data_IF_769890437103
#
_entry.id   IF_769890437103
#
_cell.length_a   1.000
_cell.length_b   1.000
_cell.length_c   1.000
_cell.angle_alpha   90.00
_cell.angle_beta   90.00
_cell.angle_gamma   90.00
#
_symmetry.space_group_name_H-M   'P 1'
#
loop_
_entity.id
_entity.type
_entity.pdbx_description
1 polymer ?
#
# COMPACT_ATOMS: atom_id res chain seq x y z
N UNK A 1 -22.52 -12.23 -6.82
CA UNK A 1 -22.21 -10.79 -7.18
C UNK A 1 -21.52 -9.43 -6.30
N UNK A 2 -21.19 -8.65 -6.91
CA UNK A 2 -20.00 -8.04 -6.28
C UNK A 2 -20.68 -6.48 -6.32
N UNK A 3 -20.54 -5.97 -5.03
CA UNK A 3 -21.27 -4.93 -4.57
C UNK A 3 -19.92 -3.79 -4.62
N UNK A 4 -20.16 -2.74 -5.04
CA UNK A 4 -18.80 -1.79 -4.73
C UNK A 4 -19.15 -0.12 -4.61
N UNK A 5 -18.78 0.14 -3.74
CA UNK A 5 -19.00 1.67 -3.26
C UNK A 5 -17.73 3.05 -3.73
N UNK A 6 -17.67 3.26 -4.69
CA UNK A 6 -16.66 4.85 -4.63
C UNK A 6 -17.14 6.41 -3.66
N UNK A 7 -16.37 6.49 -2.75
CA UNK A 7 -16.23 7.51 -2.18
C UNK A 7 -15.47 8.85 -2.85
N UNK A 8 -15.66 10.07 -3.31
CA UNK A 8 -15.10 10.85 -3.84
C UNK A 8 -14.75 12.09 -2.27
N UNK A 9 -13.85 12.59 -1.80
CA UNK A 9 -13.44 13.45 -0.58
C UNK A 9 -14.41 13.00 0.21
N UNK A 10 -14.57 11.90 0.61
CA UNK A 10 -15.11 12.04 2.03
C UNK A 10 -14.89 12.55 2.87
N UNK A 11 -16.01 13.14 3.83
CA UNK A 11 -15.99 13.84 4.56
C UNK A 11 -15.57 12.95 6.18
N UNK A 12 -14.91 13.52 7.29
CA UNK A 12 -14.94 12.45 8.44
C UNK A 12 -16.26 11.97 9.07
N UNK A 13 -16.84 10.81 9.35
CA UNK A 13 -17.65 10.39 9.94
C UNK A 13 -18.41 11.09 10.90
N UNK A 14 -17.76 11.90 11.88
CA UNK A 14 -18.01 13.22 13.27
C UNK A 14 -18.07 14.51 12.60
N UNK A 15 -17.05 14.73 11.38
CA UNK A 15 -17.98 15.82 10.16
C UNK A 15 -19.56 15.94 9.69
N UNK A 16 -19.62 14.71 9.10
CA UNK A 16 -20.95 14.69 8.81
C UNK A 16 -21.33 13.19 8.38
N UNK A 17 -22.29 13.45 10.17
CA UNK A 17 -23.03 12.17 10.60
C UNK A 17 -23.95 11.58 9.50
N UNK A 18 -25.19 12.24 8.94
CA UNK A 18 -26.02 12.50 7.96
C UNK A 18 -25.89 11.49 7.15
N UNK A 19 -24.82 12.06 6.21
CA UNK A 19 -24.09 11.28 4.87
C UNK A 19 -23.47 10.04 5.11
N UNK A 20 -23.08 9.52 6.34
CA UNK A 20 -22.87 8.26 7.44
C UNK A 20 -23.51 7.53 7.75
N UNK A 21 -25.03 7.86 8.25
CA UNK A 21 -26.12 7.11 8.61
C UNK A 21 -26.63 7.04 7.26
N UNK A 22 -26.72 7.22 6.06
CA UNK A 22 -27.04 6.21 4.68
C UNK A 22 -26.05 5.60 4.26
N UNK A 23 -24.58 5.77 4.44
CA UNK A 23 -23.50 4.63 3.80
C UNK A 23 -23.71 3.50 4.68
N UNK A 24 -23.91 3.43 5.97
CA UNK A 24 -23.97 2.93 7.29
C UNK A 24 -25.07 1.47 6.49
N UNK A 25 -26.40 1.99 6.01
CA UNK A 25 -27.12 1.14 5.68
C UNK A 25 -26.38 0.28 4.53
N UNK A 26 -25.66 0.37 3.59
CA UNK A 26 -24.75 0.39 2.70
C UNK A 26 -23.97 -1.37 3.28
N UNK A 27 -24.65 -2.26 4.32
CA UNK A 27 -23.80 -3.04 5.01
C UNK A 27 -23.38 -4.52 4.09
N UNK A 28 -23.62 -4.63 2.75
CA UNK A 28 -23.43 -5.22 1.79
C UNK A 28 -22.33 -5.21 0.64
N UNK A 29 -21.43 -3.85 0.98
CA UNK A 29 -20.51 -3.39 0.09
C UNK A 29 -19.59 -4.40 0.55
N UNK A 30 -18.84 -4.86 -0.40
CA UNK A 30 -17.54 -6.05 -0.52
C UNK A 30 -16.16 -5.14 -0.88
N UNK A 31 -16.63 -4.44 -2.05
CA UNK A 31 -15.39 -3.04 -2.44
C UNK A 31 -15.26 -1.80 -2.09
N UNK A 32 -14.53 -0.75 -1.75
CA UNK A 32 -14.78 0.04 -1.08
C UNK A 32 -13.77 1.05 -2.06
N UNK A 33 -13.90 1.72 -2.65
CA UNK A 33 -12.62 2.77 -2.93
C UNK A 33 -13.12 4.00 -2.57
N UNK A 34 -12.20 4.88 -2.04
CA UNK A 34 -12.25 6.05 -1.46
C UNK A 34 -10.85 6.74 -1.50
N UNK A 35 -11.16 7.61 -2.87
CA UNK A 35 -10.23 8.66 -3.52
C UNK A 35 -10.22 9.90 -2.72
N UNK A 36 -9.28 10.88 -3.10
CA UNK A 36 -8.86 12.42 -2.41
C UNK A 36 -9.59 12.59 -1.43
N UNK A 37 -9.39 11.65 -0.28
CA UNK A 37 -9.71 11.87 0.82
C UNK A 37 -8.65 12.87 1.96
N UNK A 38 -9.10 14.01 2.70
CA UNK A 38 -8.75 14.88 3.17
C UNK A 38 -8.42 14.91 4.72
N UNK A 39 -8.28 13.94 5.52
CA UNK A 39 -8.72 13.92 6.53
C UNK A 39 -7.51 14.55 7.71
N UNK A 40 -7.85 15.23 8.52
CA UNK A 40 -7.00 16.05 9.85
C UNK A 40 -7.00 14.83 10.74
N UNK A 41 -7.65 14.10 11.19
CA UNK A 41 -7.69 13.03 12.18
C UNK A 41 -8.54 11.66 11.95
N UNK A 42 -8.19 10.85 12.75
CA UNK A 42 -9.04 9.48 12.53
C UNK A 42 -9.75 9.06 13.70
N UNK A 43 -10.84 9.56 14.37
CA UNK A 43 -10.88 9.39 15.56
C UNK A 43 -11.54 7.75 15.78
N UNK A 44 -11.37 7.75 17.39
CA UNK A 44 -11.86 6.68 17.61
C UNK A 44 -13.10 6.10 17.06
N UNK A 45 -14.38 7.23 17.35
CA UNK A 45 -15.62 7.22 16.95
C UNK A 45 -15.95 6.79 15.33
N UNK A 46 -14.85 7.36 14.58
CA UNK A 46 -14.39 7.18 13.26
C UNK A 46 -14.74 6.24 13.03
N UNK A 47 -13.65 5.48 13.18
CA UNK A 47 -13.63 3.89 13.26
C UNK A 47 -14.69 3.13 13.40
N UNK A 48 -15.32 3.04 14.84
CA UNK A 48 -15.91 2.24 14.92
C UNK A 48 -17.38 2.52 13.72
N UNK A 49 -17.60 3.60 13.20
CA UNK A 49 -18.88 3.86 12.45
C UNK A 49 -18.43 3.17 10.70
N UNK A 50 -16.86 3.37 10.80
CA UNK A 50 -16.63 2.95 9.07
C UNK A 50 -16.64 1.24 9.68
N UNK A 51 -16.51 1.02 10.91
CA UNK A 51 -16.25 -0.72 11.27
C UNK A 51 -17.59 -1.44 10.76
N UNK A 52 -18.11 -0.35 11.79
CA UNK A 52 -19.75 -1.17 11.54
C UNK A 52 -20.56 -1.03 9.90
N UNK A 53 -20.22 0.40 9.47
CA UNK A 53 -20.59 0.54 8.05
C UNK A 53 -20.03 -0.65 7.05
N UNK A 54 -18.87 -0.84 7.24
CA UNK A 54 -18.08 -1.99 6.22
C UNK A 54 -17.64 -2.99 6.69
N UNK A 55 -17.81 -3.73 7.69
CA UNK A 55 -17.82 -4.99 8.14
C UNK A 55 -17.72 -5.79 7.19
N UNK A 56 -18.01 -5.65 5.91
CA UNK A 56 -17.72 -6.99 4.79
C UNK A 56 -17.11 -6.70 3.80
N UNK A 57 -16.37 -5.58 4.01
CA UNK A 57 -15.34 -4.68 2.88
C UNK A 57 -14.13 -6.27 3.06
N UNK A 58 -13.90 -6.39 1.69
CA UNK A 58 -12.52 -7.10 1.33
C UNK A 58 -11.60 -6.71 0.40
N UNK A 59 -12.27 -5.80 -0.45
CA UNK A 59 -11.31 -5.36 -1.19
C UNK A 59 -11.22 -4.04 -0.93
N UNK A 60 -9.95 -2.99 -0.55
CA UNK A 60 -9.99 -1.73 -0.25
C UNK A 60 -9.12 -0.81 -0.68
N UNK A 61 -9.78 -0.05 -2.06
CA UNK A 61 -8.72 1.00 -2.44
C UNK A 61 -8.70 2.53 -1.92
N UNK A 62 -7.29 2.88 -1.59
CA UNK A 62 -7.32 4.36 -1.31
C UNK A 62 -6.51 5.10 -2.05
N UNK A 63 -6.79 5.87 -3.28
CA UNK A 63 -6.58 6.92 -3.70
C UNK A 63 -6.25 8.01 -3.32
N UNK A 64 -5.14 8.40 -3.50
CA UNK A 64 -5.36 9.71 -3.22
C UNK A 64 -5.30 10.53 -2.14
N UNK A 65 -5.64 9.65 -0.95
CA UNK A 65 -5.68 10.06 0.41
C UNK A 65 -4.34 10.98 1.24
N UNK A 66 -4.85 11.87 1.76
CA UNK A 66 -3.98 13.15 2.21
C UNK A 66 -4.43 12.86 3.79
N UNK A 67 -3.17 12.53 4.18
CA UNK A 67 -3.19 12.46 6.04
C UNK A 67 -2.62 13.57 6.69
N UNK A 68 -3.25 14.52 7.81
CA UNK A 68 -2.38 15.13 8.60
C UNK A 68 -1.36 14.40 9.30
N UNK A 69 -1.81 13.29 9.84
CA UNK A 69 -0.70 12.40 10.64
C UNK A 69 -1.00 11.29 10.27
N UNK A 70 0.63 10.78 10.37
CA UNK A 70 0.77 9.08 9.68
C UNK A 70 0.27 8.20 10.39
N UNK A 71 -0.11 8.43 11.81
CA UNK A 71 -0.82 7.35 12.65
C UNK A 71 -2.49 7.42 12.63
N UNK A 72 -3.22 8.54 11.56
CA UNK A 72 -4.21 8.45 11.43
C UNK A 72 -4.51 7.24 9.85
N UNK A 73 -3.70 7.08 8.92
CA UNK A 73 -3.28 6.12 7.74
C UNK A 73 -3.48 4.60 8.47
N UNK A 74 -2.82 4.20 9.80
CA UNK A 74 -2.54 3.18 9.78
C UNK A 74 -3.99 3.23 10.94
N UNK A 75 -4.57 3.96 11.65
CA UNK A 75 -6.05 3.93 12.70
C UNK A 75 -7.33 3.43 11.56
N UNK A 76 -7.09 4.04 10.70
CA UNK A 76 -8.05 4.47 9.41
C UNK A 76 -8.51 2.75 8.87
N UNK A 77 -6.66 2.11 8.54
CA UNK A 77 -7.04 1.25 8.24
C UNK A 77 -7.67 0.19 9.25
N UNK A 78 -7.43 0.29 10.69
CA UNK A 78 -7.88 -0.69 11.32
C UNK A 78 -9.09 -0.75 11.33
N UNK A 79 -9.99 -0.03 10.63
CA UNK A 79 -11.55 -0.12 10.87
C UNK A 79 -11.90 -1.05 9.80
N UNK A 80 -11.20 -2.30 8.72
CA UNK A 80 -11.20 -2.88 7.92
C UNK A 80 -11.10 -4.26 8.02
N UNK A 81 -11.45 -4.97 8.78
CA UNK A 81 -10.78 -6.28 9.86
C UNK A 81 -10.64 -7.28 8.75
N UNK A 82 -11.99 -7.21 7.73
CA UNK A 82 -11.55 -8.32 6.67
C UNK A 82 -11.27 -8.38 5.00
N UNK A 83 -10.06 -7.10 5.23
CA UNK A 83 -9.84 -6.47 3.75
C UNK A 83 -8.52 -7.87 3.89
N UNK A 84 -9.15 -8.47 2.30
CA UNK A 84 -8.28 -9.58 1.79
C UNK A 84 -7.53 -8.62 0.37
N UNK A 85 -7.63 -7.41 0.01
CA UNK A 85 -7.02 -7.08 -1.24
C UNK A 85 -7.08 -5.33 -0.87
N UNK A 86 -5.91 -4.75 -0.95
CA UNK A 86 -5.61 -3.43 -0.74
C UNK A 86 -4.56 -2.64 -1.17
N UNK A 87 -5.01 -1.80 -2.04
CA UNK A 87 -4.83 -1.04 -2.92
C UNK A 87 -4.07 0.48 -2.68
N UNK A 88 -3.14 0.58 -2.62
CA UNK A 88 -2.72 2.28 -1.91
C UNK A 88 -2.20 2.84 -3.20
N UNK A 89 -2.61 3.90 -3.85
CA UNK A 89 -2.93 4.84 -4.98
C UNK A 89 -2.50 6.01 -4.37
N UNK A 90 -1.08 6.07 -4.42
CA UNK A 90 -0.79 7.74 -4.08
C UNK A 90 -0.87 8.41 -2.69
N UNK A 91 -0.85 7.68 -1.66
CA UNK A 91 -1.72 8.12 -0.20
C UNK A 91 -0.40 9.52 -0.02
N UNK A 92 -0.72 10.16 0.27
CA UNK A 92 0.25 11.05 0.84
C UNK A 92 0.03 12.09 2.66
N UNK A 93 1.07 12.70 3.08
CA UNK A 93 0.73 13.60 3.98
C UNK A 93 0.57 14.70 3.66
N UNK A 94 -0.19 15.86 4.84
CA UNK A 94 -0.51 17.30 4.30
C UNK A 94 0.63 18.13 4.69
N UNK A 95 1.28 18.02 5.87
CA UNK A 95 2.37 19.20 6.34
C UNK A 95 3.56 18.70 7.32
N UNK A 96 4.27 18.56 7.33
CA UNK A 96 5.72 18.52 7.60
C UNK A 96 5.73 18.52 9.63
N UNK A 97 4.52 18.50 9.96
CA UNK A 97 4.49 18.59 11.84
C UNK A 97 4.80 17.55 11.93
N UNK A 98 6.70 17.33 12.76
CA UNK A 98 7.41 16.80 13.00
C UNK A 98 6.61 15.55 14.03
N UNK A 99 6.56 14.03 13.43
CA UNK A 99 6.06 13.20 14.35
C UNK A 99 7.03 12.91 15.45
N UNK A 100 6.19 12.76 16.66
CA UNK A 100 6.95 12.25 18.35
C UNK A 100 6.86 10.64 17.60
N UNK A 101 7.83 9.83 17.24
CA UNK A 101 7.52 8.39 16.86
C UNK A 101 7.72 7.77 18.56
N UNK A 102 8.67 8.61 19.56
CA UNK A 102 8.85 7.96 20.62
C UNK A 102 7.72 8.00 21.55
N UNK A 103 6.90 8.63 21.20
CA UNK A 103 5.13 8.57 21.67
C UNK A 103 4.44 7.83 20.97
N UNK A 104 4.79 7.51 20.10
CA UNK A 104 3.77 7.09 19.57
C UNK A 104 3.81 5.20 19.78
N UNK A 105 2.79 4.40 20.63
CA UNK A 105 2.59 3.52 20.68
C UNK A 105 2.11 2.16 20.02
N UNK A 106 3.85 1.41 19.75
CA UNK A 106 3.89 0.16 18.85
C UNK A 106 2.61 -0.50 19.25
N UNK A 107 2.00 -0.48 20.02
CA UNK A 107 0.67 -1.55 20.03
C UNK A 107 -0.31 -0.74 19.32
N UNK A 108 -0.53 0.35 18.39
CA UNK A 108 -1.42 0.15 17.44
C UNK A 108 -0.79 -0.72 15.98
N UNK A 109 0.32 -0.62 15.83
CA UNK A 109 1.02 -1.73 14.77
C UNK A 109 0.09 -3.15 14.71
N UNK A 110 0.35 -3.29 16.31
CA UNK A 110 -0.55 -4.84 16.54
C UNK A 110 -2.31 -5.36 16.29
N UNK A 111 -3.03 -3.97 16.42
CA UNK A 111 -3.78 -3.41 16.36
C UNK A 111 -4.34 -3.66 14.59
N UNK A 112 -3.21 -3.82 13.76
CA UNK A 112 -3.94 -3.42 12.77
C UNK A 112 -4.53 -4.81 11.82
N UNK A 113 -5.36 -4.96 11.51
CA UNK A 113 -6.04 -6.38 10.67
C UNK A 113 -5.53 -6.39 9.60
N UNK A 114 -4.67 -7.77 9.52
CA UNK A 114 -4.12 -8.27 8.48
C UNK A 114 -4.33 -9.90 8.05
N UNK A 115 -5.07 -9.87 9.14
CA UNK A 115 -5.19 -11.54 9.17
C UNK A 115 -5.83 -12.14 7.83
N UNK A 116 -6.89 -11.49 7.27
CA UNK A 116 -7.55 -11.87 6.01
C UNK A 116 -6.26 -11.21 4.89
N UNK A 117 -5.51 -10.13 5.12
CA UNK A 117 -4.41 -9.76 3.75
C UNK A 117 -4.08 -11.25 2.79
N UNK A 118 -4.51 -11.16 1.62
CA UNK A 118 -3.47 -11.66 0.78
C UNK A 118 -3.25 -10.60 -0.35
N UNK A 119 -3.57 -10.07 -0.58
CA UNK A 119 -2.76 -9.19 -1.51
C UNK A 119 -2.88 -7.50 -1.16
N UNK A 120 -1.58 -7.33 -1.49
CA UNK A 120 -1.32 -5.56 -1.33
C UNK A 120 -0.72 -5.12 -3.07
N UNK A 121 -0.96 -3.91 -3.28
CA UNK A 121 -0.81 -3.34 -4.17
C UNK A 121 -0.34 -2.25 -4.00
N UNK A 122 0.64 -1.50 -4.47
CA UNK A 122 1.16 0.08 -4.54
C UNK A 122 1.33 0.31 -5.99
N UNK A 123 0.43 1.12 -5.76
CA UNK A 123 -0.41 1.58 -7.26
C UNK A 123 -0.38 3.06 -7.41
N UNK A 124 -0.21 3.21 -8.78
CA UNK A 124 0.43 4.78 -9.26
C UNK A 124 -0.69 5.26 -10.22
N UNK A 125 -1.25 6.19 -9.93
CA UNK A 125 -2.49 6.89 -10.31
C UNK A 125 -1.42 8.02 -11.69
N UNK A 126 -2.06 8.04 -12.92
CA UNK A 126 -1.62 9.18 -13.75
C UNK A 126 -1.60 10.74 -13.89
N UNK A 127 -2.51 10.95 -13.10
CA UNK A 127 -2.29 12.32 -11.98
C UNK A 127 -1.21 12.68 -11.65
N UNK A 128 -0.63 11.83 -10.78
CA UNK A 128 1.30 12.06 -10.42
C UNK A 128 2.05 12.37 -11.00
N UNK A 129 2.38 11.98 -12.53
CA UNK A 129 3.07 12.17 -13.48
C UNK A 129 3.50 13.51 -13.60
N UNK A 130 2.15 14.13 -13.41
CA UNK A 130 2.43 15.61 -13.93
C UNK A 130 3.11 16.44 -12.36
N UNK A 131 2.44 15.86 -11.64
CA UNK A 131 2.47 16.84 -10.60
C UNK A 131 3.80 17.07 -9.32
N UNK A 132 4.86 15.53 -10.07
CA UNK A 132 5.86 16.20 -9.02
C UNK A 132 6.09 15.81 -7.61
N UNK A 133 4.81 15.79 -7.07
CA UNK A 133 4.54 16.24 -5.75
C UNK A 133 4.54 14.93 -5.07
N UNK A 134 5.21 14.95 -3.63
CA UNK A 134 6.06 14.07 -2.62
C UNK A 134 4.68 13.01 -2.82
N UNK A 135 4.90 12.18 -2.87
CA UNK A 135 4.32 10.61 -2.52
C UNK A 135 4.48 10.05 -1.51
N UNK A 136 3.46 8.94 -0.74
CA UNK A 136 3.43 8.49 0.44
C UNK A 136 5.05 7.97 0.66
N UNK A 137 5.77 7.51 -0.40
CA UNK A 137 7.18 6.79 -0.46
C UNK A 137 8.06 8.02 -0.23
N UNK A 138 8.00 9.00 -0.45
CA UNK A 138 9.24 10.24 -0.34
C UNK A 138 8.87 10.70 1.02
N UNK A 139 8.08 10.82 1.78
CA UNK A 139 7.86 11.11 3.65
C UNK A 139 8.76 10.10 4.25
N UNK A 140 9.52 10.06 4.86
CA UNK A 140 10.43 9.62 5.50
C UNK A 140 9.57 8.92 6.97
N UNK A 141 8.62 9.51 7.81
CA UNK A 141 8.25 9.35 8.55
C UNK A 141 6.64 8.16 8.03
N UNK A 142 6.20 8.67 7.22
CA UNK A 142 4.78 7.35 6.65
C UNK A 142 6.04 6.33 5.65
N UNK A 143 6.89 6.41 5.25
CA UNK A 143 7.77 5.25 4.90
C UNK A 143 8.56 4.00 5.99
N UNK A 144 8.77 5.20 7.22
CA UNK A 144 9.05 4.07 8.50
C UNK A 144 7.72 3.77 9.04
N UNK A 145 6.96 4.27 8.96
CA UNK A 145 5.59 3.71 9.55
C UNK A 145 4.44 2.42 8.90
N UNK A 146 4.91 2.69 7.54
CA UNK A 146 4.46 1.74 6.62
C UNK A 146 5.33 0.40 6.77
N UNK A 147 6.71 0.57 6.33
CA UNK A 147 7.85 -0.48 6.68
C UNK A 147 7.79 -1.29 8.48
N UNK A 148 7.34 -0.44 9.15
CA UNK A 148 6.87 -1.28 10.30
C UNK A 148 5.69 -1.98 10.70
N UNK A 149 4.22 -1.45 9.75
CA UNK A 149 3.06 -2.40 9.95
C UNK A 149 3.96 -3.27 8.75
N UNK A 150 4.43 -3.57 7.50
CA UNK A 150 4.68 -4.23 6.67
C UNK A 150 5.42 -5.53 7.20
N UNK A 151 6.32 -5.33 8.59
CA UNK A 151 7.63 -6.01 9.17
C UNK A 151 6.62 -6.71 10.34
N UNK A 152 5.58 -6.69 10.71
CA UNK A 152 4.31 -7.22 11.61
C UNK A 152 3.74 -8.16 10.77
N UNK A 153 3.26 -8.07 9.26
CA UNK A 153 2.51 -8.86 8.53
C UNK A 153 2.71 -10.92 8.88
N UNK A 154 4.53 -10.31 9.28
CA UNK A 154 4.97 -11.90 9.05
C UNK A 154 4.16 -12.88 10.33
N UNK A 155 3.47 -11.96 10.95
CA UNK A 155 3.18 -12.79 12.41
C UNK A 155 1.69 -12.72 12.22
N UNK A 156 1.12 -12.51 11.57
CA UNK A 156 -0.60 -12.26 11.06
C UNK A 156 -0.86 -13.02 10.04
N UNK A 157 -0.51 -13.22 8.86
CA UNK A 157 -0.35 -13.41 7.66
C UNK A 157 0.36 -15.20 7.53
N UNK A 158 -0.60 -15.97 7.63
CA UNK A 158 -0.31 -17.10 7.55
C UNK A 158 -0.42 -17.56 6.47
N UNK A 159 -1.20 -17.32 4.85
CA UNK A 159 -0.51 -18.04 4.10
C UNK A 159 -0.02 -17.56 2.97
N UNK A 160 0.78 -16.50 3.20
CA UNK A 160 1.33 -15.32 2.43
C UNK A 160 1.15 -14.40 1.80
N UNK A 161 1.80 -13.38 1.21
CA UNK A 161 1.38 -12.15 0.29
C UNK A 161 1.65 -11.90 -0.66
N UNK A 162 0.96 -11.74 -1.40
CA UNK A 162 0.75 -11.31 -2.75
C UNK A 162 1.44 -10.25 -3.32
N UNK A 163 2.09 -9.55 -3.66
CA UNK A 163 2.24 -8.00 -3.91
C UNK A 163 2.27 -7.76 -5.09
N UNK A 164 1.84 -6.38 -5.48
CA UNK A 164 2.21 -6.00 -6.77
C UNK A 164 2.57 -4.56 -6.61
N UNK A 165 3.61 -3.94 -7.39
CA UNK A 165 4.38 -3.21 -7.54
C UNK A 165 4.04 -2.05 -9.17
N UNK A 166 3.38 -1.30 -8.99
CA UNK A 166 3.37 -0.42 -9.93
C UNK A 166 3.68 1.15 -9.71
N UNK A 167 3.69 1.27 -8.48
CA UNK A 167 4.06 2.38 -8.33
C UNK A 167 5.43 3.14 -8.51
N UNK A 168 5.32 4.16 -9.52
CA UNK A 168 6.83 4.90 -9.61
C UNK A 168 7.82 5.56 -8.52
N UNK A 169 7.17 6.50 -8.13
CA UNK A 169 7.93 7.32 -6.64
C UNK A 169 7.87 6.78 -5.56
N UNK A 170 7.63 5.22 -5.61
CA UNK A 170 7.79 4.11 -4.29
C UNK A 170 8.94 3.59 -4.69
N UNK A 171 9.55 4.02 -5.65
CA UNK A 171 10.81 2.78 -5.81
C UNK A 171 11.92 3.40 -4.93
N UNK A 172 11.89 4.61 -4.11
CA UNK A 172 12.90 4.50 -3.47
C UNK A 172 12.68 3.92 -2.29
N UNK A 173 11.58 3.48 -1.59
CA UNK A 173 11.04 2.67 -0.62
C UNK A 173 10.90 1.35 -0.73
N UNK A 174 10.88 1.17 -2.48
CA UNK A 174 11.00 -0.43 -2.70
C UNK A 174 11.92 -1.67 -1.89
N UNK A 175 13.04 -0.99 -1.67
CA UNK A 175 14.01 -2.35 -1.08
C UNK A 175 13.87 -2.40 0.68
N UNK A 176 13.35 -1.39 1.26
CA UNK A 176 13.00 -1.46 2.82
C UNK A 176 11.61 -2.31 3.12
N UNK A 177 10.80 -2.37 2.30
CA UNK A 177 9.29 -2.51 2.02
C UNK A 177 9.36 -4.08 1.88
N UNK A 178 10.43 -4.65 0.86
CA UNK A 178 10.47 -6.24 0.11
C UNK A 178 11.32 -6.62 1.45
N UNK A 179 12.23 -5.87 2.13
CA UNK A 179 12.77 -6.59 3.33
C UNK A 179 12.06 -6.63 4.91
N UNK A 180 10.76 -5.90 4.88
CA UNK A 180 9.58 -6.36 5.41
C UNK A 180 8.81 -7.05 5.36
N UNK A 181 8.86 -7.47 4.31
CA UNK A 181 7.52 -8.35 3.80
C UNK A 181 8.37 -9.60 3.49
N UNK A 182 9.59 -9.64 3.27
CA UNK A 182 10.32 -10.72 2.92
C UNK A 182 9.84 -12.47 3.80
N UNK A 183 9.86 -12.67 4.64
CA UNK A 183 9.21 -13.72 5.16
C UNK A 183 7.72 -14.32 4.62
N UNK A 184 7.23 -13.55 4.18
CA UNK A 184 5.30 -14.01 4.31
C UNK A 184 5.30 -13.53 2.98
N UNK A 185 6.26 -12.66 2.12
CA UNK A 185 6.30 -12.49 -0.04
C UNK A 185 6.15 -13.68 -0.48
N UNK A 186 5.04 -13.94 -0.99
CA UNK A 186 4.96 -15.36 -2.07
C UNK A 186 5.15 -15.21 -3.10
N UNK A 187 4.53 -13.93 -3.91
CA UNK A 187 4.44 -13.33 -5.14
C UNK A 187 4.67 -12.51 -4.65
N UNK A 188 5.45 -11.71 -6.18
CA UNK A 188 5.60 -10.38 -6.23
C UNK A 188 5.50 -10.50 -7.84
N UNK A 189 5.17 -9.28 -8.18
CA UNK A 189 4.42 -8.81 -9.99
C UNK A 189 4.98 -7.14 -9.94
N UNK A 190 5.89 -6.85 -10.25
CA UNK A 190 6.70 -5.80 -10.82
C UNK A 190 6.33 -5.22 -12.35
N UNK A 191 5.19 -4.37 -12.80
CA UNK A 191 5.43 -3.70 -13.25
C UNK A 191 5.86 -2.41 -13.96
N UNK A 192 6.52 -2.16 -15.42
CA UNK A 192 7.13 -1.03 -15.71
C UNK A 192 7.80 0.14 -14.75
N UNK A 193 8.62 0.10 -14.37
CA UNK A 193 9.92 0.99 -13.25
C UNK A 193 10.32 2.17 -14.59
N UNK A 194 10.45 3.50 -14.58
CA UNK A 194 10.93 4.58 -15.62
C UNK A 194 11.56 5.24 -14.55
N UNK A 195 12.73 5.05 -13.92
CA UNK A 195 13.71 5.44 -13.03
C UNK A 195 15.28 5.85 -13.73
N UNK A 196 15.48 7.10 -13.27
CA UNK A 196 17.48 7.29 -13.65
C UNK A 196 18.01 6.38 -12.39
N UNK A 197 17.05 6.44 -10.98
CA UNK A 197 17.66 5.86 -10.22
C UNK A 197 17.64 4.53 -9.40
N UNK A 198 18.44 3.31 -10.27
CA UNK A 198 17.91 1.91 -9.54
C UNK A 198 18.65 2.15 -8.20
N UNK A 199 17.70 1.61 -7.18
CA UNK A 199 19.01 1.05 -5.87
C UNK A 199 19.90 -0.11 -6.15
N UNK A 200 21.36 0.21 -5.33
CA UNK A 200 21.88 -0.66 -5.25
C UNK A 200 21.94 -2.05 -4.71
N UNK A 201 20.73 -2.55 -3.76
CA UNK A 201 20.35 -3.58 -2.98
C UNK A 201 18.22 -3.40 -3.45
N UNK A 202 18.08 -4.27 -3.41
CA UNK A 202 16.42 -4.42 -3.76
C UNK A 202 15.87 -5.14 -2.79
N UNK A 203 16.36 -5.40 -1.44
CA UNK A 203 15.90 -6.29 -0.50
C UNK A 203 15.57 -7.90 -0.45
N UNK A 204 15.75 -8.03 -1.59
CA UNK A 204 15.33 -9.74 -2.23
C UNK A 204 15.97 -10.69 -1.17
N UNK A 205 16.62 -10.60 -0.47
CA UNK A 205 18.00 -11.32 0.24
C UNK A 205 16.84 -11.80 1.58
N UNK A 206 15.69 -10.96 1.79
CA UNK A 206 15.36 -11.21 2.90
C UNK A 206 13.93 -12.29 2.50
N UNK A 207 13.30 -12.52 1.45
CA UNK A 207 12.36 -13.19 0.59
C UNK A 207 12.22 -14.66 0.44
N UNK A 208 12.10 -14.96 1.80
CA UNK A 208 12.58 -17.24 1.71
C UNK A 208 11.35 -17.17 1.50
N UNK A 209 9.99 -16.36 1.82
CA UNK A 209 8.52 -17.15 0.89
C UNK A 209 8.46 -17.41 -0.28
N UNK A 210 9.24 -16.36 -0.72
CA UNK A 210 8.83 -16.07 -2.20
C UNK A 210 8.90 -17.14 -3.41
N UNK A 211 7.58 -17.64 -4.40
CA UNK A 211 7.77 -18.32 -5.32
C UNK A 211 7.56 -18.03 -6.63
N UNK A 212 7.03 -16.99 -6.89
CA UNK A 212 7.09 -16.41 -8.47
C UNK A 212 7.38 -14.81 -8.16
N UNK A 213 8.01 -14.40 -9.58
CA UNK A 213 8.36 -12.92 -9.57
C UNK A 213 8.07 -12.98 -11.06
N UNK A 214 7.23 -11.91 -11.18
CA UNK A 214 6.28 -11.51 -12.56
C UNK A 214 6.86 -9.77 -12.81
N UNK A 215 7.79 -9.94 -14.15
CA UNK A 215 8.07 -8.69 -14.17
C UNK A 215 7.02 -7.85 -15.70
N UNK A 216 5.92 -7.29 -15.74
CA UNK A 216 5.40 -6.59 -16.43
C UNK A 216 5.64 -5.32 -17.57
N UNK A 217 5.18 -5.26 -18.70
CA UNK A 217 6.16 -4.60 -19.40
C UNK A 217 7.77 -3.86 -19.44
N UNK A 218 8.34 -4.86 -18.91
CA UNK A 218 9.89 -4.85 -19.08
C UNK A 218 10.21 -5.29 -20.73
N UNK A 219 9.71 -5.85 -21.07
CA UNK A 219 9.97 -6.07 -22.76
C UNK A 219 8.92 -4.91 -23.58
N UNK A 220 8.65 -3.96 -23.27
CA UNK A 220 7.73 -3.59 -24.00
C UNK A 220 8.35 -2.08 -24.70
N UNK A 221 8.44 -2.59 -26.03
CA UNK A 221 9.66 -2.12 -26.73
C UNK A 221 8.06 -0.82 -27.44
N UNK A 222 7.61 0.20 -26.67
CA UNK A 222 6.73 1.25 -27.63
C UNK A 222 7.03 2.13 -27.95
N UNK A 223 7.69 2.44 -28.97
CA UNK A 223 8.75 3.37 -29.94
C UNK A 223 7.40 4.88 -29.29
N UNK A 224 7.06 5.25 -28.45
CA UNK A 224 6.20 6.26 -28.18
C UNK A 224 6.83 7.42 -27.09
N UNK A 225 7.66 7.09 -26.51
CA UNK A 225 8.16 8.06 -25.58
C UNK A 225 9.51 7.18 -24.48
N UNK A 226 10.69 7.54 -25.41
CA UNK A 226 12.23 7.53 -24.75
C UNK A 226 12.37 6.29 -24.00
N UNK A 227 12.72 5.37 -24.60
CA UNK A 227 13.52 3.94 -23.86
C UNK A 227 14.88 4.27 -24.78
N UNK A 228 16.07 4.52 -23.82
CA UNK A 228 17.44 4.12 -24.01
C UNK A 228 17.61 2.63 -23.73
N UNK A 229 18.46 2.11 -23.87
CA UNK A 229 18.88 0.52 -23.95
C UNK A 229 19.31 0.12 -23.11
N UNK A 230 20.16 1.20 -21.79
CA UNK A 230 20.08 0.73 -20.54
C UNK A 230 19.04 0.34 -19.44
N UNK A 231 17.96 0.68 -19.83
CA UNK A 231 16.65 0.96 -18.47
C UNK A 231 16.33 -0.57 -18.20
N UNK A 232 16.73 -1.74 -18.40
CA UNK A 232 16.56 -2.94 -17.52
C UNK A 232 17.72 -3.98 -16.94
N UNK A 233 18.89 -3.20 -16.98
CA UNK A 233 20.19 -3.74 -16.93
C UNK A 233 20.01 -3.90 -14.98
N UNK A 234 18.29 -3.69 -14.54
CA UNK A 234 18.19 -3.38 -12.54
C UNK A 234 17.65 -5.21 -12.58
N UNK A 235 17.24 -5.27 -13.33
CA UNK A 235 16.07 -6.85 -13.52
C UNK A 235 16.97 -8.23 -12.90
N UNK A 236 18.77 -8.65 -13.86
CA UNK A 236 19.26 -9.40 -13.73
C UNK A 236 20.31 -9.22 -11.82
N UNK A 237 20.04 -7.51 -11.89
CA UNK A 237 21.21 -7.93 -10.54
C UNK A 237 19.68 -7.68 -9.33
N UNK A 238 18.35 -7.68 -9.52
CA UNK A 238 17.10 -7.73 -8.74
C UNK A 238 17.44 -9.76 -8.03
N UNK A 239 17.22 -9.89 -9.41
CA UNK A 239 17.34 -11.11 -9.53
C UNK A 239 18.40 -12.31 -9.12
N UNK A 240 19.46 -11.40 -8.97
CA UNK A 240 20.51 -12.19 -8.35
C UNK A 240 20.73 -12.21 -6.97
N UNK A 241 19.64 -11.10 -6.13
CA UNK A 241 19.93 -11.08 -4.87
C UNK A 241 18.65 -12.13 -4.45
N UNK A 242 17.83 -12.70 -5.17
CA UNK A 242 16.81 -13.61 -5.17
C UNK A 242 17.51 -15.29 -4.06
N UNK A 243 17.19 -15.17 -2.98
CA UNK A 243 17.90 -16.65 -2.16
C UNK A 243 16.43 -17.53 -2.02
N UNK A 244 15.52 -17.62 -2.55
CA UNK A 244 14.17 -17.94 -2.25
C UNK A 244 14.35 -19.53 -2.47
N UNK A 245 14.43 -20.55 -1.41
CA UNK A 245 14.69 -21.75 -2.20
C UNK A 245 13.13 -22.59 -2.87
N UNK A 246 11.96 -21.74 -2.57
CA UNK A 246 10.61 -21.62 -3.28
C UNK A 246 10.40 -21.21 -4.88
N UNK A 247 11.72 -20.73 -5.22
CA UNK A 247 11.43 -20.15 -6.91
C UNK A 247 11.96 -21.46 -7.79
N UNK A 248 10.68 -22.09 -8.08
CA UNK A 248 11.18 -23.29 -9.43
C UNK A 248 12.02 -22.24 -10.36
N UNK A 249 12.82 -22.80 -11.20
CA UNK A 249 13.14 -22.32 -12.30
C UNK A 249 12.46 -22.76 -13.54
N UNK A 250 11.44 -21.70 -13.70
CA UNK A 250 10.52 -21.93 -14.42
C UNK A 250 11.73 -21.51 -16.30
#
# INVERSE_FOLDING_TARGET
>A
MVLSLELVSPPSPTADPATWAILSRLTRITHLSIVDMCWAYCYAEDRALLRSAFAQVTHLTLGLCRWRHVEDFLSFLSAFPNVATLILEDPTTLSEEQMDLAVFPRQIVGAIPGAALCKLEFAWTRSSFLSQSASLLADPNLRELVGLWLSHLSSIVPNGLDVQWTSFTGWLGFPEYIRAMGPVLTDLKIMMVFHDSVPPDFGMTACTSLRSIAFDGVCYQDDIWLASSAEYSWVPRMLAQVRSPRIDAV
#
